data_IF_408393380992
#
_entry.id   IF_408393380992
#
_cell.length_a   1.000
_cell.length_b   1.000
_cell.length_c   1.000
_cell.angle_alpha   90.00
_cell.angle_beta   90.00
_cell.angle_gamma   90.00
#
_symmetry.space_group_name_H-M   'P 1'
#
loop_
_entity.id
_entity.type
_entity.pdbx_description
1 polymer ?
#
# COMPACT_ATOMS: atom_id res chain seq x y z
N UNK A 1 -15.17 -2.95 1.28
CA UNK A 1 -13.89 -2.62 1.20
C UNK A 1 -12.53 -3.75 1.73
N UNK A 2 -11.93 -4.18 0.78
CA UNK A 2 -10.96 -5.24 1.43
C UNK A 2 -10.05 -4.48 2.70
N UNK A 3 -9.33 -5.93 3.62
CA UNK A 3 -8.93 -5.02 4.67
C UNK A 3 -6.89 -4.84 4.03
N UNK A 4 -6.40 -3.40 4.50
CA UNK A 4 -5.34 -3.52 3.97
C UNK A 4 -4.31 -4.72 4.36
N UNK A 5 -3.76 -5.26 3.78
CA UNK A 5 -2.36 -6.17 4.26
C UNK A 5 -1.07 -5.48 5.03
N UNK A 6 -1.37 -3.62 4.58
CA UNK A 6 0.05 -3.59 5.46
C UNK A 6 -0.37 -1.89 4.98
N UNK A 7 -0.07 -1.27 6.41
CA UNK A 7 -0.24 0.26 6.26
C UNK A 7 0.65 0.96 6.90
N UNK A 8 1.12 1.65 6.37
CA UNK A 8 2.50 2.92 6.67
C UNK A 8 1.47 4.11 6.97
N UNK A 9 2.23 4.98 8.15
CA UNK A 9 1.71 6.20 8.73
C UNK A 9 2.81 7.06 8.98
N UNK A 10 2.62 8.37 8.88
CA UNK A 10 3.28 9.10 9.42
C UNK A 10 2.52 10.03 9.55
N UNK A 11 2.31 10.90 11.28
CA UNK A 11 1.53 11.61 11.58
C UNK A 11 -0.16 11.54 10.53
N UNK A 12 -0.54 12.16 10.35
CA UNK A 12 -1.97 12.31 9.69
C UNK A 12 -1.97 11.44 8.13
N UNK A 13 -1.18 11.57 7.91
CA UNK A 13 -1.02 10.70 6.24
C UNK A 13 -0.31 9.42 6.42
N UNK A 14 -0.96 8.38 5.48
CA UNK A 14 -0.62 6.90 5.07
C UNK A 14 -0.75 6.68 4.19
N UNK A 15 -0.04 5.03 3.97
CA UNK A 15 -0.28 4.45 2.66
C UNK A 15 -0.55 3.52 3.06
N UNK A 16 -1.71 2.76 2.33
CA UNK A 16 -2.25 1.41 2.80
C UNK A 16 -2.38 0.70 0.98
N UNK A 17 -1.30 -0.62 1.72
CA UNK A 17 -0.96 -1.64 0.37
C UNK A 17 -2.48 -2.42 0.49
N UNK A 18 -3.21 -3.08 -0.54
CA UNK A 18 -4.18 -4.30 -0.94
C UNK A 18 -3.85 -5.06 -2.07
N UNK A 19 -3.69 -6.33 -1.78
CA UNK A 19 -3.89 -7.09 -2.96
C UNK A 19 -5.17 -7.76 -3.40
N UNK A 20 -5.09 -7.20 -4.42
CA UNK A 20 -6.50 -7.51 -5.24
C UNK A 20 -6.35 -9.03 -6.28
N UNK A 21 -7.50 -9.52 -7.05
CA UNK A 21 -7.50 -10.64 -7.57
C UNK A 21 -7.62 -10.11 -8.71
N UNK A 22 -7.39 -10.64 -10.20
CA UNK A 22 -8.17 -10.55 -11.39
C UNK A 22 -8.97 -11.89 -11.50
N UNK A 23 -10.12 -11.63 -12.86
CA UNK A 23 -10.84 -12.52 -13.05
C UNK A 23 -10.13 -14.02 -13.38
N UNK A 24 -8.89 -13.79 -14.07
CA UNK A 24 -8.20 -14.66 -14.04
C UNK A 24 -6.83 -15.60 -13.21
N UNK A 25 -7.67 -14.58 -11.85
CA UNK A 25 -6.63 -15.27 -10.70
C UNK A 25 -5.17 -15.03 -10.46
N UNK A 26 -4.82 -13.84 -11.55
CA UNK A 26 -3.67 -13.22 -11.34
C UNK A 26 -3.73 -11.92 -9.79
N UNK A 27 -3.20 -12.42 -9.03
CA UNK A 27 -2.92 -11.27 -7.52
C UNK A 27 -2.34 -10.26 -8.08
N UNK A 28 -2.51 -8.94 -7.66
CA UNK A 28 -1.47 -7.41 -7.43
C UNK A 28 -1.94 -6.65 -6.88
N UNK A 29 -1.11 -5.93 -6.31
CA UNK A 29 -1.00 -4.63 -5.20
C UNK A 29 -1.69 -3.77 -5.73
N UNK A 30 -2.40 -2.82 -4.60
CA UNK A 30 -2.89 -1.34 -4.88
C UNK A 30 -1.84 -0.84 -4.02
N UNK A 31 -2.17 0.53 -3.61
CA UNK A 31 -1.58 1.43 -3.08
C UNK A 31 -3.09 2.87 -2.63
N UNK A 32 -3.15 3.18 -1.60
CA UNK A 32 -4.49 3.74 -1.22
C UNK A 32 -3.64 4.85 -0.35
N UNK A 33 -3.22 6.02 -0.72
CA UNK A 33 -2.84 7.45 -0.02
C UNK A 33 -3.96 8.27 0.53
N UNK A 34 -3.94 8.63 2.10
CA UNK A 34 -4.81 9.07 2.67
C UNK A 34 -4.39 9.91 3.62
N UNK A 35 -4.70 11.33 3.86
CA UNK A 35 -4.71 11.69 5.37
C UNK A 35 -5.76 11.67 6.37
N UNK A 36 -6.06 11.61 7.63
CA UNK A 36 -6.64 11.82 8.53
C UNK A 36 -6.78 13.12 9.07
N UNK A 37 -8.05 13.74 8.91
CA UNK A 37 -8.37 15.12 10.04
C UNK A 37 -9.21 15.23 10.95
N UNK A 38 -9.69 15.75 11.93
CA UNK A 38 -9.97 16.10 12.54
C UNK A 38 -11.65 17.35 12.00
N UNK A 39 -12.93 16.86 11.91
CA UNK A 39 -13.93 18.00 11.53
C UNK A 39 -14.91 17.69 12.81
N UNK A 40 -14.62 18.23 13.81
CA UNK A 40 -15.59 18.45 14.86
C UNK A 40 -15.17 17.08 15.63
N UNK A 41 -16.33 16.30 16.12
CA UNK A 41 -15.58 15.26 17.28
C UNK A 41 -15.69 14.52 16.42
N UNK A 42 -15.71 13.75 14.57
CA UNK A 42 -15.26 13.07 13.57
C UNK A 42 -14.04 13.07 12.99
N UNK A 43 -13.40 11.96 13.08
CA UNK A 43 -12.40 11.88 11.85
C UNK A 43 -12.81 11.06 10.69
N UNK A 44 -12.39 11.94 9.73
CA UNK A 44 -11.77 11.66 8.49
C UNK A 44 -10.99 11.78 7.76
N UNK A 45 -10.97 11.71 6.42
CA UNK A 45 -9.76 10.80 5.68
C UNK A 45 -10.17 11.66 4.09
N UNK A 46 -9.22 12.38 3.88
CA UNK A 46 -8.94 13.15 2.28
C UNK A 46 -8.18 12.43 1.46
N UNK A 47 -7.71 12.95 0.39
CA UNK A 47 -7.19 12.26 -1.15
C UNK A 47 -6.85 13.77 -1.52
N UNK A 48 -6.30 14.86 -0.96
CA UNK A 48 -5.71 16.09 -0.88
C UNK A 48 -4.98 16.74 -0.06
N UNK A 49 -3.59 17.05 0.20
CA UNK A 49 -2.48 17.37 0.96
C UNK A 49 -2.48 18.89 0.98
N UNK A 50 -1.66 18.89 2.08
CA UNK A 50 -1.13 20.55 2.01
C UNK A 50 0.65 20.34 1.73
N UNK A 51 1.18 21.32 1.55
CA UNK A 51 2.49 21.62 1.35
C UNK A 51 3.06 21.05 2.38
N UNK A 52 2.90 21.25 3.82
CA UNK A 52 3.95 20.65 5.08
C UNK A 52 3.28 18.83 5.11
N UNK A 53 2.70 18.24 4.12
CA UNK A 53 2.11 16.93 4.29
C UNK A 53 3.12 16.53 3.16
N UNK A 54 3.41 16.93 2.16
CA UNK A 54 3.93 16.36 0.86
C UNK A 54 5.35 15.65 1.62
N UNK A 55 6.14 16.05 2.74
CA UNK A 55 7.19 15.00 2.82
C UNK A 55 7.14 13.53 3.67
N UNK A 56 6.08 13.62 4.63
CA UNK A 56 5.19 12.49 4.71
C UNK A 56 4.53 11.87 4.24
N UNK A 57 3.78 12.30 2.75
CA UNK A 57 3.23 11.42 2.02
C UNK A 57 4.05 10.62 0.97
N UNK A 58 5.14 11.88 0.41
CA UNK A 58 6.86 11.12 0.15
C UNK A 58 6.87 9.93 0.56
N UNK A 59 7.23 9.91 1.70
CA UNK A 59 8.03 9.02 2.61
C UNK A 59 7.48 7.48 3.10
N UNK A 60 5.74 8.02 3.22
CA UNK A 60 5.02 6.24 3.37
C UNK A 60 4.40 6.06 1.72
N UNK A 61 4.89 6.37 0.66
CA UNK A 61 4.80 5.82 -0.48
C UNK A 61 6.37 5.12 -0.94
N UNK A 62 7.14 5.74 -0.45
CA UNK A 62 8.55 4.84 -0.04
C UNK A 62 8.55 3.68 0.39
N UNK A 63 7.82 3.75 1.58
CA UNK A 63 7.81 2.26 2.45
C UNK A 63 7.15 1.44 0.91
N UNK A 64 6.00 1.68 0.87
CA UNK A 64 5.19 0.99 -0.03
C UNK A 64 5.56 0.39 -1.21
N UNK A 65 6.52 1.18 -1.81
CA UNK A 65 7.17 0.77 -2.85
C UNK A 65 8.07 -0.35 -2.44
N UNK A 66 8.92 0.10 -0.85
CA UNK A 66 9.81 -0.89 -0.85
C UNK A 66 9.03 -2.56 -0.37
N UNK A 67 8.21 -2.01 0.16
CA UNK A 67 7.61 -3.50 0.76
C UNK A 67 6.72 -3.96 -0.37
N UNK A 68 5.79 -3.87 -1.79
CA UNK A 68 5.30 -4.35 -2.89
C UNK A 68 6.80 -4.63 -3.54
N UNK A 69 7.89 -4.36 -3.92
CA UNK A 69 8.72 -4.57 -4.42
C UNK A 69 9.50 -5.96 -3.65
N UNK A 70 9.63 -5.96 -2.56
CA UNK A 70 10.04 -7.21 -1.45
C UNK A 70 9.15 -8.18 -1.93
N UNK A 71 7.74 -8.44 -1.54
CA UNK A 71 6.69 -9.70 -1.96
C UNK A 71 7.01 -9.48 -3.25
N UNK A 72 6.94 -9.23 -4.14
CA UNK A 72 6.73 -9.37 -5.96
C UNK A 72 8.65 -9.84 -6.07
N UNK A 73 9.46 -9.77 -5.60
CA UNK A 73 10.89 -10.91 -5.70
C UNK A 73 10.45 -12.19 -5.49
N UNK A 74 9.88 -12.26 -3.74
CA UNK A 74 9.73 -13.08 -3.08
C UNK A 74 8.50 -14.10 -4.24
N UNK A 75 7.99 -13.46 -4.72
CA UNK A 75 6.40 -14.36 -5.69
C UNK A 75 7.51 -14.78 -6.51
N UNK A 76 8.63 -14.20 -7.10
CA UNK A 76 9.17 -14.51 -8.57
C UNK A 76 9.93 -15.58 -7.89
N UNK A 77 10.23 -15.94 -6.85
CA UNK A 77 10.92 -16.61 -6.59
C UNK A 77 10.67 -17.83 -6.00
N UNK A 78 9.37 -17.75 -5.58
CA UNK A 78 8.67 -19.03 -5.46
C UNK A 78 8.00 -19.67 -6.83
N UNK A 79 8.20 -18.86 -7.42
CA UNK A 79 7.37 -19.29 -8.87
C UNK A 79 8.03 -19.82 -9.75
N UNK A 80 9.77 -19.55 -9.63
CA UNK A 80 10.57 -20.73 -10.47
C UNK A 80 10.89 -21.38 -9.66
N UNK A 81 11.03 -21.65 -8.63
CA UNK A 81 11.13 -23.04 -7.86
C UNK A 81 10.31 -23.96 -7.91
N UNK A 82 8.83 -23.58 -8.04
CA UNK A 82 8.03 -24.65 -8.34
C UNK A 82 8.18 -25.16 -10.02
N UNK A 83 8.68 -24.62 -10.48
CA UNK A 83 8.93 -25.16 -12.05
C UNK A 83 10.40 -26.43 -12.40
N UNK A 84 11.20 -25.95 -11.78
CA UNK A 84 12.81 -27.10 -11.69
C UNK A 84 12.28 -28.38 -11.50
N UNK A 85 10.77 -28.94 -10.90
CA UNK A 85 11.12 -30.25 -10.01
C UNK A 85 10.45 -31.29 -11.14
N UNK A 86 10.34 -30.65 -12.44
CA UNK A 86 9.94 -31.58 -13.55
C UNK A 86 11.58 -32.21 -14.34
#
# INVERSE_FOLDING_TARGET
>A
MQKPEKTFRIGAVSASVFVNKTEDGREFRSVSLQRSFKQGDEWKTATNFALSELPAAVAVLQMATSHVAELDRTNAMAENAATTGE
#
